data_IF_496150464556
#
_entry.id   IF_496150464556
#
_cell.length_a   1.000
_cell.length_b   1.000
_cell.length_c   1.000
_cell.angle_alpha   90.00
_cell.angle_beta   90.00
_cell.angle_gamma   90.00
#
_symmetry.space_group_name_H-M   'P 1'
#
loop_
_entity.id
_entity.type
_entity.pdbx_description
1 polymer ?
#
# COMPACT_ATOMS: atom_id res chain seq x y z
N UNK A 1 -9.53 -3.45 5.74
CA UNK A 1 -8.99 -2.46 5.40
C UNK A 1 -7.49 -2.51 6.46
N UNK A 2 -5.91 -2.02 6.03
CA UNK A 2 -4.77 -2.48 6.69
C UNK A 2 -3.84 -1.15 6.17
N UNK A 3 -3.92 0.08 6.83
CA UNK A 3 -3.11 1.19 6.80
C UNK A 3 -2.11 1.48 7.71
N UNK A 4 -1.07 2.31 7.43
CA UNK A 4 -0.03 3.21 8.11
C UNK A 4 -0.58 4.71 8.07
N UNK A 5 -1.08 5.35 8.93
CA UNK A 5 -1.08 6.82 9.15
C UNK A 5 -0.90 7.55 10.14
N UNK A 6 -0.26 8.87 9.51
CA UNK A 6 0.00 9.65 10.35
C UNK A 6 -1.37 10.55 11.14
N UNK A 7 -0.86 11.52 11.75
CA UNK A 7 -1.59 12.68 12.37
C UNK A 7 -1.76 13.58 11.37
N UNK A 8 -2.74 14.61 11.46
CA UNK A 8 -3.07 16.00 11.22
C UNK A 8 -3.65 16.54 10.08
N UNK A 9 -3.90 17.42 9.29
CA UNK A 9 -4.51 18.00 8.09
C UNK A 9 -3.34 17.64 7.02
N UNK A 10 -2.13 17.47 7.09
CA UNK A 10 -1.15 16.85 6.18
C UNK A 10 -0.61 15.83 6.18
N UNK A 11 -1.97 14.84 6.79
CA UNK A 11 -1.15 13.94 7.38
C UNK A 11 -0.60 12.40 6.10
N UNK A 12 0.36 11.78 6.17
CA UNK A 12 0.70 10.67 5.49
C UNK A 12 -0.01 9.25 5.71
N UNK A 13 -0.10 8.75 4.52
CA UNK A 13 -1.01 7.09 4.48
C UNK A 13 -0.44 6.37 3.74
N UNK A 14 -0.13 5.10 4.00
CA UNK A 14 -0.81 3.87 2.67
C UNK A 14 -1.35 2.97 3.44
N UNK A 15 -1.83 2.64 1.95
CA UNK A 15 -3.34 1.87 2.13
C UNK A 15 -3.02 0.04 1.93
N UNK A 16 -3.57 -0.74 2.00
CA UNK A 16 -4.16 -1.93 1.79
C UNK A 16 -5.48 -2.04 1.96
N UNK A 17 -6.24 -2.15 1.09
CA UNK A 17 -7.92 -1.88 1.30
C UNK A 17 -8.91 -3.30 0.20
N UNK A 18 -9.07 -3.98 1.28
CA UNK A 18 -9.87 -5.45 0.65
C UNK A 18 -11.54 -4.96 0.10
N UNK A 19 -11.69 -4.81 -1.00
CA UNK A 19 -13.09 -4.21 -1.91
C UNK A 19 -13.88 -5.77 -1.43
N UNK A 20 -14.68 -5.63 -1.05
CA UNK A 20 -15.58 -7.36 -0.83
C UNK A 20 -16.20 -7.11 -2.54
N UNK A 21 -17.32 -8.33 -2.89
CA UNK A 21 -17.87 -8.66 -3.87
C UNK A 21 -18.95 -9.43 -3.35
N UNK A 22 -20.13 -9.73 -4.52
CA UNK A 22 -20.98 -10.91 -5.23
C UNK A 22 -20.26 -12.01 -4.29
N UNK A 23 -21.39 -12.97 -3.65
CA UNK A 23 -20.65 -14.27 -3.70
C UNK A 23 -20.26 -14.83 -5.09
N UNK A 24 -19.15 -15.81 -5.32
CA UNK A 24 -18.66 -16.30 -6.83
C UNK A 24 -17.68 -14.71 -7.37
N UNK A 25 -18.24 -13.52 -7.22
CA UNK A 25 -17.25 -12.63 -7.86
C UNK A 25 -15.74 -12.30 -7.15
N UNK A 26 -14.52 -12.12 -8.05
CA UNK A 26 -13.51 -11.84 -7.23
C UNK A 26 -13.01 -10.60 -6.19
N UNK A 27 -12.63 -10.28 -5.52
CA UNK A 27 -12.08 -9.52 -4.21
C UNK A 27 -10.85 -8.72 -5.05
N UNK A 28 -11.31 -7.78 -4.53
CA UNK A 28 -10.18 -6.56 -5.37
C UNK A 28 -9.10 -5.84 -4.45
N UNK A 29 -8.03 -6.14 -4.58
CA UNK A 29 -7.32 -5.45 -3.43
C UNK A 29 -6.49 -4.09 -4.12
N UNK A 30 -6.78 -3.10 -3.29
CA UNK A 30 -6.94 -1.77 -3.33
C UNK A 30 -5.32 -1.26 -2.75
N UNK A 31 -4.92 -0.46 -3.40
CA UNK A 31 -3.72 0.11 -2.69
C UNK A 31 -3.48 1.92 -2.51
N UNK A 32 -3.25 2.71 -1.99
CA UNK A 32 -2.80 3.96 -2.14
C UNK A 32 -1.80 4.57 -0.94
N UNK A 33 -1.49 5.91 -1.75
CA UNK A 33 -0.37 6.50 -1.12
C UNK A 33 -0.77 8.03 -0.83
N UNK A 34 -1.15 8.39 0.56
CA UNK A 34 -1.18 9.63 0.57
C UNK A 34 0.24 10.25 1.15
N UNK A 35 0.48 11.26 0.89
CA UNK A 35 1.73 12.16 1.37
C UNK A 35 1.32 13.69 1.45
N UNK A 36 1.80 14.65 2.70
CA UNK A 36 0.90 15.64 2.39
C UNK A 36 -0.80 16.29 2.37
N UNK A 37 -1.71 14.80 2.66
CA UNK A 37 -3.08 15.37 2.78
C UNK A 37 -3.47 14.66 1.35
N UNK A 38 -2.17 14.78 0.53
CA UNK A 38 -2.23 14.72 -1.09
C UNK A 38 -2.23 12.97 -1.37
N UNK A 39 -4.03 12.01 -1.93
CA UNK A 39 -4.00 10.79 -1.97
C UNK A 39 -4.08 10.99 -3.74
N UNK A 40 -5.13 10.15 -3.92
CA UNK A 40 -5.10 10.32 -5.78
C UNK A 40 -4.37 9.40 -6.09
N UNK A 41 -3.50 8.08 -5.66
CA UNK A 41 -2.56 6.85 -6.24
C UNK A 41 -3.11 5.35 -6.09
N UNK A 42 -4.27 5.49 -6.68
CA UNK A 42 -5.29 4.15 -6.16
C UNK A 42 -4.51 3.38 -7.15
N UNK A 43 -4.13 1.64 -7.07
CA UNK A 43 -4.00 1.04 -7.97
C UNK A 43 -4.56 -0.10 -8.06
N UNK A 44 -5.67 -0.93 -8.07
CA UNK A 44 -6.16 -2.34 -8.26
C UNK A 44 -6.10 -3.63 -8.63
N UNK A 45 -5.88 -4.38 -8.30
CA UNK A 45 -5.44 -5.88 -8.64
C UNK A 45 -6.86 -6.76 -8.41
N UNK A 46 -6.93 -7.97 -9.31
CA UNK A 46 -7.21 -9.09 -8.75
C UNK A 46 -5.84 -9.71 -8.36
N UNK A 47 -6.12 -11.00 -7.00
CA UNK A 47 -5.57 -11.96 -6.82
C UNK A 47 -5.96 -13.01 -7.32
N UNK A 48 -4.10 -13.84 -7.31
CA UNK A 48 -3.84 -15.14 -7.91
C UNK A 48 -4.58 -16.10 -7.19
N UNK A 49 -5.22 -16.04 -6.37
CA UNK A 49 -5.89 -16.99 -5.54
C UNK A 49 -7.34 -15.96 -4.94
N UNK A 50 -7.84 -17.17 -3.98
CA UNK A 50 -9.44 -16.98 -3.20
C UNK A 50 -8.96 -16.31 -2.08
N UNK A 51 -8.52 -15.06 -1.71
CA UNK A 51 -7.89 -14.23 0.03
C UNK A 51 -8.91 -14.78 0.85
N UNK A 52 -10.65 -15.46 0.75
CA UNK A 52 -11.51 -15.68 1.70
C UNK A 52 -10.76 -17.43 2.24
N UNK A 53 -10.38 -18.03 1.29
CA UNK A 53 -10.20 -19.10 1.59
C UNK A 53 -9.08 -20.03 2.70
N UNK A 54 -8.00 -19.23 2.65
CA UNK A 54 -6.24 -19.64 3.71
C UNK A 54 -6.18 -18.03 4.11
N UNK A 55 -5.18 -18.09 4.81
CA UNK A 55 -4.66 -16.42 5.30
C UNK A 55 -3.40 -16.60 4.22
N UNK A 56 -3.51 -15.12 3.52
CA UNK A 56 -2.31 -14.71 2.98
C UNK A 56 -1.34 -13.19 3.32
N UNK A 57 -0.16 -13.37 3.68
CA UNK A 57 0.93 -12.60 3.41
C UNK A 57 0.72 -11.07 2.97
N UNK A 58 0.02 -10.00 3.45
CA UNK A 58 0.53 -8.82 2.72
C UNK A 58 1.21 -7.49 3.83
N UNK A 59 1.82 -7.46 2.72
CA UNK A 59 3.33 -6.60 3.86
C UNK A 59 3.55 -5.18 3.28
N UNK A 60 4.00 -4.25 3.89
CA UNK A 60 4.63 -3.22 3.49
C UNK A 60 6.20 -3.15 3.80
N UNK A 61 6.62 -2.72 3.09
CA UNK A 61 8.11 -2.18 3.21
C UNK A 61 8.50 -0.80 3.01
N UNK A 62 8.75 0.11 4.01
CA UNK A 62 8.65 1.11 3.74
C UNK A 62 10.01 1.98 4.32
N UNK A 63 10.51 2.83 3.55
CA UNK A 63 12.40 3.09 3.54
C UNK A 63 12.18 4.73 3.25
N UNK A 64 13.59 5.10 3.68
CA UNK A 64 13.24 6.53 2.78
C UNK A 64 13.54 6.44 1.21
N UNK A 65 13.72 5.53 0.62
CA UNK A 65 13.87 5.48 -0.62
C UNK A 65 12.44 5.15 -1.38
N UNK A 66 11.55 3.96 -0.59
CA UNK A 66 10.82 3.52 -1.26
C UNK A 66 9.72 3.14 -0.41
N UNK A 67 8.47 2.66 -0.52
CA UNK A 67 7.65 2.03 0.01
C UNK A 67 7.31 0.49 -1.49
N UNK A 68 6.87 -0.52 -1.04
CA UNK A 68 6.96 -1.53 -1.46
C UNK A 68 6.01 -2.32 -0.96
N UNK A 69 4.76 -3.15 -1.70
CA UNK A 69 3.42 -3.28 -1.65
C UNK A 69 3.69 -4.95 -1.56
N UNK A 70 3.50 -5.79 -1.04
CA UNK A 70 4.04 -7.48 -1.46
C UNK A 70 2.66 -8.27 -0.37
N UNK A 71 2.06 -9.42 -1.72
CA UNK A 71 1.51 -10.49 -2.03
C UNK A 71 2.48 -11.20 -1.65
N UNK A 72 2.32 -12.15 -0.49
CA UNK A 72 2.78 -13.61 -0.38
C UNK A 72 4.88 -13.38 -0.43
N UNK A 73 5.06 -12.15 -0.19
CA UNK A 73 6.58 -11.60 -0.84
C UNK A 73 6.55 -11.46 -2.00
N UNK A 74 5.41 -11.65 -2.82
CA UNK A 74 5.40 -11.32 -4.32
C UNK A 74 5.00 -9.60 -4.64
N UNK A 75 5.84 -8.83 -5.14
CA UNK A 75 5.91 -7.49 -4.77
C UNK A 75 4.19 -7.33 -5.97
N UNK A 76 3.51 -6.14 -5.72
CA UNK A 76 2.18 -5.55 -6.53
C UNK A 76 2.86 -4.61 -7.05
N UNK A 77 3.06 -3.33 -5.68
CA UNK A 77 3.30 -2.11 -6.30
C UNK A 77 4.42 -1.49 -5.49
N UNK A 78 5.52 -0.91 -6.19
CA UNK A 78 6.28 0.21 -5.91
C UNK A 78 6.22 1.60 -6.07
N UNK A 79 6.11 2.27 -5.01
CA UNK A 79 5.81 3.94 -4.76
C UNK A 79 7.65 4.43 -4.62
N UNK A 80 8.15 5.03 -5.03
CA UNK A 80 9.59 5.73 -5.42
C UNK A 80 9.36 7.28 -4.29
N UNK A 81 10.67 7.35 -3.86
CA UNK A 81 10.59 8.62 -2.98
C UNK A 81 11.47 9.45 -4.33
N UNK A 82 10.56 10.47 -4.88
CA UNK A 82 10.51 11.11 -6.21
C UNK A 82 10.85 12.81 -5.75
N UNK A 83 11.04 13.16 -4.37
CA UNK A 83 10.84 14.60 -3.88
C UNK A 83 11.95 15.66 -4.75
N UNK A 84 13.07 14.73 -5.10
CA UNK A 84 13.82 15.24 -6.31
C UNK A 84 13.11 16.30 -7.49
N UNK A 85 12.03 15.52 -7.64
CA UNK A 85 10.92 15.71 -8.71
C UNK A 85 9.61 16.28 -8.75
N UNK A 86 9.66 16.74 -7.31
CA UNK A 86 8.86 17.99 -6.20
C UNK A 86 7.69 17.00 -5.89
N UNK A 87 7.53 15.51 -6.21
CA UNK A 87 6.42 14.27 -5.62
C UNK A 87 6.67 14.53 -3.87
N UNK A 88 6.09 14.74 -2.82
CA UNK A 88 6.02 14.42 -1.73
C UNK A 88 6.05 13.01 -1.42
N UNK A 89 6.78 12.11 -0.68
CA UNK A 89 6.79 11.35 -0.29
C UNK A 89 6.83 10.57 1.68
N UNK A 90 6.00 10.04 2.41
CA UNK A 90 5.78 10.19 3.44
C UNK A 90 7.35 9.56 3.98
N UNK A 91 8.07 10.60 4.32
CA UNK A 91 9.16 10.19 5.36
C UNK A 91 9.49 10.97 6.71
N UNK A 92 8.53 12.11 6.85
CA UNK A 92 8.65 13.06 8.15
C UNK A 92 7.71 12.94 9.00
N UNK A 93 6.77 11.99 9.02
CA UNK A 93 5.90 11.71 9.97
C UNK A 93 5.80 11.00 10.41
N UNK A 94 5.92 10.31 11.81
CA UNK A 94 5.43 9.18 12.32
C UNK A 94 4.39 8.39 12.00
N UNK A 95 4.22 7.49 11.86
CA UNK A 95 2.66 6.41 11.67
C UNK A 95 2.21 5.48 12.06
N UNK A 96 1.33 5.25 12.37
CA UNK A 96 1.08 4.18 13.41
C UNK A 96 0.15 2.88 12.43
N UNK A 97 0.16 1.81 12.63
CA UNK A 97 -0.62 0.77 11.89
C UNK A 97 -2.11 0.80 12.84
N UNK A 98 -3.10 0.59 11.75
CA UNK A 98 -4.63 0.61 11.60
C UNK A 98 -5.11 -0.86 10.99
N UNK A 99 -5.86 -1.00 11.55
CA UNK A 99 -6.72 -2.22 11.34
C UNK A 99 -8.43 -2.34 11.06
N UNK A 100 -8.83 -1.84 9.99
CA UNK A 100 -10.25 -1.72 9.76
C UNK A 100 -11.31 -2.84 9.51
N UNK A 101 -12.49 -2.90 9.50
CA UNK A 101 -14.07 -3.24 8.73
C UNK A 101 -14.79 -2.53 8.88
N UNK A 102 -15.45 -1.96 7.73
CA UNK A 102 -16.42 -0.97 7.71
C UNK A 102 -16.74 -0.78 6.43
N UNK A 103 -18.52 -0.34 6.25
CA UNK A 103 -19.27 -0.16 5.04
C UNK A 103 -18.76 1.28 4.05
N UNK A 104 -18.55 0.49 3.00
CA UNK A 104 -17.84 1.60 2.05
C UNK A 104 -18.97 1.52 0.71
N UNK A 105 -20.12 1.46 0.82
CA UNK A 105 -21.28 1.97 -0.54
C UNK A 105 -21.07 2.05 -1.41
N UNK A 106 -20.62 3.56 -0.84
CA UNK A 106 -20.48 4.76 -2.23
C UNK A 106 -19.84 4.47 -3.45
N UNK A 107 -18.88 3.24 -3.23
CA UNK A 107 -17.86 3.25 -3.76
C UNK A 107 -17.11 1.96 -4.19
N UNK A 108 -17.51 1.07 -3.03
CA UNK A 108 -16.48 -0.27 -2.95
C UNK A 108 -16.72 -1.13 -3.93
N UNK A 109 -17.80 -1.69 -4.10
CA UNK A 109 -18.42 -2.66 -4.89
C UNK A 109 -18.82 -2.21 -6.64
N UNK A 110 -18.31 -2.56 -7.39
CA UNK A 110 -18.54 -1.91 -8.71
C UNK A 110 -18.49 -0.79 -8.78
N UNK A 111 -17.81 0.13 -8.26
CA UNK A 111 -17.80 1.94 -8.09
C UNK A 111 -19.33 1.89 -7.19
N UNK A 112 -19.36 1.75 -6.18
CA UNK A 112 -20.43 1.85 -5.47
C UNK A 112 -22.15 1.20 -6.15
N UNK A 113 -21.92 0.32 -7.19
CA UNK A 113 -22.93 0.01 -7.56
C UNK A 113 -24.09 -1.15 -7.03
N UNK A 114 -23.40 -1.79 -5.99
CA UNK A 114 -23.74 -2.86 -5.17
C UNK A 114 -23.84 -2.31 -4.04
N UNK A 115 -24.85 -2.61 -3.49
CA UNK A 115 -24.65 -2.04 -1.69
C UNK A 115 -24.37 -3.16 -0.63
N UNK A 116 -24.31 -3.11 0.51
CA UNK A 116 -24.09 -3.94 1.87
C UNK A 116 -25.50 -4.92 1.51
N UNK A 117 -25.65 -6.19 1.85
CA UNK A 117 -26.90 -6.56 2.48
C UNK A 117 -26.53 -7.35 3.44
N UNK A 118 -26.95 -6.58 4.42
CA UNK A 118 -26.93 -6.38 6.15
C UNK A 118 -27.46 -7.84 6.42
N UNK A 119 -28.42 -8.60 5.82
CA UNK A 119 -28.89 -9.92 5.92
C UNK A 119 -28.38 -11.20 6.08
N UNK A 120 -26.84 -11.14 5.42
CA UNK A 120 -25.66 -11.80 5.47
C UNK A 120 -24.99 -11.69 6.66
N UNK A 121 -25.25 -10.54 7.74
CA UNK A 121 -24.18 -10.20 8.47
C UNK A 121 -24.36 -11.31 9.50
N UNK A 122 -23.12 -11.41 10.31
CA UNK A 122 -21.84 -10.56 10.57
C UNK A 122 -20.91 -10.63 9.32
N UNK A 123 -19.96 -9.98 8.56
CA UNK A 123 -19.17 -9.78 7.87
C UNK A 123 -17.90 -9.94 9.24
N UNK A 124 -16.99 -10.81 8.48
CA UNK A 124 -16.15 -10.98 9.46
C UNK A 124 -14.80 -11.08 8.34
N UNK A 125 -13.80 -10.30 9.02
CA UNK A 125 -12.30 -10.46 8.90
C UNK A 125 -11.32 -11.08 9.99
N UNK A 126 -10.48 -11.93 9.40
CA UNK A 126 -9.77 -12.28 10.68
C UNK A 126 -7.82 -12.03 10.28
N UNK A 127 -7.27 -12.35 11.27
CA UNK A 127 -5.76 -11.36 11.63
C UNK A 127 -4.82 -12.47 11.97
N UNK A 128 -3.82 -12.61 11.65
CA UNK A 128 -2.70 -13.38 12.44
C UNK A 128 -1.43 -12.81 11.71
N UNK A 129 -0.54 -13.59 12.81
CA UNK A 129 1.10 -13.07 12.66
C UNK A 129 1.29 -11.76 12.20
N UNK A 130 0.74 -11.05 13.02
CA UNK A 130 1.23 -9.50 13.67
C UNK A 130 2.68 -9.13 13.20
N UNK A 131 3.19 -9.00 12.96
CA UNK A 131 4.96 -8.17 12.54
C UNK A 131 5.38 -6.96 12.20
N UNK A 132 6.19 -6.71 13.33
CA UNK A 132 6.58 -4.96 12.61
C UNK A 132 8.27 -5.10 13.27
N UNK A 133 9.26 -4.73 12.12
CA UNK A 133 10.41 -4.47 11.90
C UNK A 133 10.36 -2.77 11.93
N UNK A 134 10.77 -1.87 12.94
CA UNK A 134 10.24 -0.50 12.55
C UNK A 134 10.74 0.43 13.39
N UNK A 135 10.84 1.51 12.54
CA UNK A 135 11.73 2.66 13.67
C UNK A 135 11.12 3.36 14.63
N UNK A 136 11.04 2.78 15.47
CA UNK A 136 9.61 3.43 16.97
C UNK A 136 10.23 5.17 16.78
N UNK A 137 9.29 6.02 16.77
CA UNK A 137 9.18 6.80 17.27
C UNK A 137 8.64 7.49 18.71
N UNK A 138 9.61 7.94 19.77
CA UNK A 138 9.48 7.96 21.15
C UNK A 138 10.23 9.74 21.59
N UNK A 139 9.37 10.59 22.54
CA UNK A 139 9.89 11.60 22.63
C UNK A 139 11.10 12.36 22.04
N UNK A 140 10.25 12.32 20.79
CA UNK A 140 10.80 13.18 19.35
C UNK A 140 12.04 12.69 18.94
N UNK A 141 12.22 11.33 18.97
CA UNK A 141 13.40 10.83 17.95
C UNK A 141 12.89 9.55 18.00
N UNK A 142 13.53 9.25 16.94
CA UNK A 142 13.20 7.54 16.24
C UNK A 142 14.61 6.53 16.52
N UNK A 143 14.48 5.44 17.00
CA UNK A 143 15.16 4.06 17.46
C UNK A 143 16.17 3.79 16.49
N UNK A 144 16.02 4.26 15.23
CA UNK A 144 16.87 4.25 13.68
C UNK A 144 17.83 5.26 14.22
N UNK A 145 19.05 4.91 13.73
CA UNK A 145 20.25 5.96 13.70
C UNK A 145 20.40 6.58 12.34
N UNK A 146 19.84 7.55 11.93
CA UNK A 146 19.85 8.29 10.67
C UNK A 146 21.39 8.37 10.10
N UNK A 147 22.63 7.80 10.77
CA UNK A 147 23.74 7.40 10.11
C UNK A 147 24.24 6.42 9.93
N UNK A 148 23.60 5.34 9.85
CA UNK A 148 24.10 4.14 9.79
C UNK A 148 24.66 3.69 8.24
N UNK A 149 25.86 4.14 7.78
CA UNK A 149 26.47 3.31 6.61
C UNK A 149 26.24 2.44 6.67
N UNK A 150 26.35 2.28 5.37
CA UNK A 150 25.98 0.71 4.48
C UNK A 150 26.41 -0.60 4.91
N UNK A 151 27.92 -0.38 5.60
CA UNK A 151 29.13 -1.29 6.18
C UNK A 151 28.64 -1.13 7.45
N UNK A 152 27.89 -0.78 8.34
CA UNK A 152 27.57 -0.44 9.69
C UNK A 152 26.13 -0.72 10.11
N UNK A 153 25.26 -0.97 9.73
CA UNK A 153 24.12 -1.18 10.02
C UNK A 153 24.37 -2.96 10.62
N UNK A 154 24.15 -2.58 11.78
CA UNK A 154 23.41 -3.69 13.06
C UNK A 154 22.84 -4.58 11.74
N UNK A 155 23.04 -5.97 11.50
CA UNK A 155 22.19 -7.00 11.07
C UNK A 155 20.46 -6.61 10.97
N UNK A 156 19.91 -6.17 12.53
CA UNK A 156 18.78 -5.80 12.62
C UNK A 156 17.98 -4.24 11.88
N UNK A 157 18.80 -4.20 10.75
CA UNK A 157 18.35 -2.64 9.70
C UNK A 157 18.39 -3.07 8.40
N UNK A 158 18.69 -4.18 7.94
CA UNK A 158 18.79 -4.20 6.42
C UNK A 158 17.73 -3.82 5.34
N UNK A 159 16.59 -3.93 5.73
CA UNK A 159 14.88 -3.15 4.93
C UNK A 159 15.59 -1.91 5.13
N UNK A 160 15.95 -0.83 5.96
CA UNK A 160 15.90 0.41 5.77
C UNK A 160 16.87 0.86 4.70
N UNK A 161 17.68 0.00 4.01
CA UNK A 161 18.06 0.20 2.76
C UNK A 161 17.78 -1.02 1.40
N UNK A 162 16.94 -1.14 1.65
CA UNK A 162 16.65 -2.74 0.78
C UNK A 162 16.02 -1.90 -0.31
N UNK A 163 16.40 -2.57 -1.64
CA UNK A 163 15.88 -2.23 -2.91
C UNK A 163 15.05 -3.40 -4.03
N UNK A 164 14.64 -3.09 -4.92
CA UNK A 164 13.92 -3.84 -5.48
C UNK A 164 15.05 -4.53 -7.09
N UNK A 165 15.66 -5.71 -6.34
CA UNK A 165 16.17 -6.85 -7.37
C UNK A 165 15.54 -6.93 -8.81
N UNK A 166 16.43 -7.55 -9.92
CA UNK A 166 15.93 -7.88 -11.45
C UNK A 166 14.39 -8.51 -10.98
N UNK A 167 14.82 -9.58 -10.20
CA UNK A 167 13.97 -10.65 -10.24
C UNK A 167 12.04 -10.04 -9.40
N UNK A 168 12.63 -9.07 -8.34
CA UNK A 168 11.25 -8.39 -8.08
C UNK A 168 10.78 -8.00 -8.77
N UNK A 169 11.52 -7.22 -9.55
CA UNK A 169 11.00 -5.99 -10.63
C UNK A 169 10.06 -6.50 -11.79
N UNK A 170 10.88 -8.08 -12.21
CA UNK A 170 9.91 -8.95 -13.39
C UNK A 170 8.72 -9.00 -12.74
N UNK A 171 8.84 -9.84 -11.35
CA UNK A 171 7.71 -10.11 -10.78
C UNK A 171 6.65 -9.18 -10.98
N UNK A 172 7.08 -7.90 -10.47
CA UNK A 172 6.38 -6.86 -9.96
C UNK A 172 5.02 -6.35 -11.30
N UNK A 173 6.69 -6.36 -12.55
CA UNK A 173 5.98 -6.52 -14.16
C UNK A 173 5.18 -7.38 -14.59
N UNK A 174 4.93 -8.56 -14.22
CA UNK A 174 4.04 -10.10 -14.51
C UNK A 174 2.78 -9.64 -13.50
N UNK A 175 2.78 -9.68 -12.26
CA UNK A 175 1.42 -8.84 -11.53
C UNK A 175 0.69 -8.28 -12.24
N UNK A 176 1.22 -6.72 -12.62
CA UNK A 176 0.77 -5.49 -13.07
C UNK A 176 0.05 -5.88 -14.43
N UNK A 177 0.92 -7.02 -15.44
CA UNK A 177 0.32 -7.07 -16.43
C UNK A 177 -0.73 -7.94 -16.62
N UNK A 178 -0.80 -9.11 -15.70
CA UNK A 178 -2.18 -10.08 -15.41
C UNK A 178 -3.02 -9.94 -14.23
N UNK A 179 -2.93 -9.05 -13.39
CA UNK A 179 -3.66 -8.61 -12.65
C UNK A 179 -4.37 -7.07 -11.90
N UNK A 180 -3.45 -6.07 -12.36
CA UNK A 180 -3.58 -5.32 -12.39
C UNK A 180 -5.11 -4.58 -13.22
N UNK A 181 -6.54 -3.79 -12.35
CA UNK A 181 -7.42 -3.59 -13.33
C UNK A 181 -7.77 -2.53 -13.35
N UNK A 182 -6.83 -1.77 -12.28
CA UNK A 182 -6.64 -0.10 -12.24
C UNK A 182 -5.68 0.76 -11.99
N UNK A 183 -5.23 1.77 -12.80
CA UNK A 183 -3.67 2.53 -11.99
C UNK A 183 -4.31 3.98 -12.80
N UNK A 184 -3.96 4.88 -11.53
CA UNK A 184 -4.22 6.01 -11.52
C UNK A 184 -3.30 6.45 -12.42
N UNK A 185 -2.49 6.35 -12.53
CA UNK A 185 -0.95 6.58 -13.94
C UNK A 185 -1.78 6.34 -15.40
N UNK A 186 -2.91 5.82 -15.48
CA UNK A 186 -3.19 5.59 -16.62
C UNK A 186 -4.68 6.31 -16.90
N UNK A 187 -5.44 7.13 -15.88
CA UNK A 187 -6.59 7.07 -15.94
C UNK A 187 -6.35 8.73 -16.28
N UNK A 188 -6.55 9.15 -17.80
CA UNK A 188 -6.88 10.31 -18.47
C UNK A 188 -8.26 11.20 -18.29
N UNK A 189 -8.88 10.46 -18.13
CA UNK A 189 -9.83 10.97 -17.37
C UNK A 189 -9.77 11.63 -16.03
N UNK A 190 -9.51 11.00 -14.65
CA UNK A 190 -8.82 12.04 -13.28
C UNK A 190 -8.26 12.98 -14.20
N UNK A 191 -7.17 12.48 -14.60
CA UNK A 191 -5.81 12.95 -15.20
C UNK A 191 -5.67 13.93 -16.51
N UNK A 192 -6.47 14.78 -17.00
CA UNK A 192 -6.42 15.53 -18.20
C UNK A 192 -5.40 15.95 -18.51
N UNK A 193 -4.19 16.59 -18.07
CA UNK A 193 -3.08 17.12 -17.99
C UNK A 193 -1.93 16.51 -18.16
N UNK A 194 -2.21 14.98 -18.41
CA UNK A 194 -1.09 14.62 -18.06
C UNK A 194 -0.94 13.35 -16.96
N UNK A 195 -0.21 12.56 -16.68
CA UNK A 195 0.09 11.48 -15.57
C UNK A 195 0.63 11.99 -14.47
N UNK A 196 0.29 11.85 -13.10
CA UNK A 196 1.16 12.26 -12.12
C UNK A 196 2.90 12.12 -12.61
N UNK A 197 3.85 12.97 -12.14
CA UNK A 197 5.48 12.99 -12.20
C UNK A 197 5.81 11.65 -12.26
N UNK A 198 5.49 11.25 -10.51
CA UNK A 198 6.15 9.96 -10.54
C UNK A 198 6.11 8.83 -11.23
N UNK A 199 4.90 8.53 -12.20
CA UNK A 199 4.40 7.66 -13.39
C UNK A 199 5.53 7.57 -14.26
N UNK A 200 5.88 8.54 -14.96
CA UNK A 200 6.50 8.29 -15.74
C UNK A 200 8.12 7.67 -16.04
N UNK A 201 8.78 7.85 -14.44
CA UNK A 201 9.70 7.44 -14.43
C UNK A 201 9.74 5.80 -13.32
N UNK A 202 8.65 4.71 -13.79
CA UNK A 202 8.75 3.76 -13.33
C UNK A 202 8.89 2.61 -14.19
#
# INVERSE_FOLDING_TARGET
DLQLSSKGSTWDEIDFEFLGNLSGDPYILHTNVFSQGKGNREQQFYLWFDPTADFHTYSILWNPQRIIFSVDGTPIREFKNMESFGVPFPKNQPMRIYSSLWNADDWATRGGLVKTDWTQAPFTASYRNFNADACVWSNGASSCKSNASPSSASTNSAWLSQEMDSAKQQRLKWVQKNYMIYNYCNDAKRFPQGPPPECNMS
#
